data_IF_986289470462
#
_entry.id   IF_986289470462
#
_cell.length_a   1.000
_cell.length_b   1.000
_cell.length_c   1.000
_cell.angle_alpha   90.00
_cell.angle_beta   90.00
_cell.angle_gamma   90.00
#
_symmetry.space_group_name_H-M   'P 1'
#
loop_
_entity.id
_entity.type
_entity.pdbx_description
1 polymer ?
#
# COMPACT_ATOMS: atom_id res chain seq x y z
N UNK A 1 16.18 1.09 14.93
CA UNK A 1 17.06 2.18 15.36
C UNK A 1 18.34 2.43 14.22
N UNK A 2 19.33 1.34 13.74
CA UNK A 2 20.04 1.58 12.45
C UNK A 2 19.38 2.13 11.27
N UNK A 3 18.38 1.34 11.11
CA UNK A 3 17.64 2.15 9.57
C UNK A 3 17.09 3.99 9.93
N UNK A 4 16.37 4.17 11.09
CA UNK A 4 16.40 5.53 11.65
C UNK A 4 17.59 6.30 11.74
N UNK A 5 18.95 5.87 12.22
CA UNK A 5 19.54 6.42 11.88
C UNK A 5 20.61 6.87 10.56
N UNK A 6 20.18 5.33 9.60
CA UNK A 6 20.55 5.66 8.00
C UNK A 6 19.90 6.82 7.72
N UNK A 7 18.34 7.05 7.71
CA UNK A 7 17.43 7.86 7.32
C UNK A 7 18.12 9.48 7.79
N UNK A 8 18.17 9.19 9.05
CA UNK A 8 18.92 10.88 9.45
C UNK A 8 19.98 11.61 8.72
N UNK A 9 20.65 10.42 8.19
CA UNK A 9 22.05 11.13 7.54
C UNK A 9 21.79 11.12 6.19
N UNK A 10 20.59 10.83 5.68
CA UNK A 10 20.49 11.33 4.04
C UNK A 10 20.35 13.06 4.05
N UNK A 11 19.66 13.30 5.04
CA UNK A 11 18.60 14.77 5.53
C UNK A 11 18.84 15.22 6.58
N UNK A 12 19.34 16.62 7.08
CA UNK A 12 18.62 17.42 8.62
C UNK A 12 17.23 17.87 8.16
N UNK A 13 17.02 17.87 6.83
CA UNK A 13 15.80 18.62 6.56
C UNK A 13 14.58 17.60 7.03
N UNK A 14 13.92 17.64 8.35
CA UNK A 14 13.02 17.34 8.79
C UNK A 14 11.56 17.25 7.80
N UNK A 15 11.29 17.93 6.95
CA UNK A 15 10.48 17.35 5.90
C UNK A 15 10.59 16.59 4.89
N UNK A 16 12.34 16.65 4.54
CA UNK A 16 12.64 15.54 3.71
C UNK A 16 11.97 14.39 4.47
N UNK A 17 12.97 13.90 5.73
CA UNK A 17 12.49 12.76 6.48
C UNK A 17 11.12 12.38 6.20
N UNK A 18 10.02 13.88 6.55
CA UNK A 18 8.50 13.15 6.71
C UNK A 18 8.25 12.47 5.50
N UNK A 19 8.52 13.32 4.11
CA UNK A 19 8.73 12.43 2.92
C UNK A 19 9.09 10.95 2.98
N UNK A 20 10.26 10.71 2.93
CA UNK A 20 11.17 9.87 3.32
C UNK A 20 10.68 8.42 3.93
N UNK A 21 10.48 9.08 5.41
CA UNK A 21 10.01 8.11 6.81
C UNK A 21 7.98 7.54 5.83
N UNK A 22 7.67 8.88 5.84
CA UNK A 22 6.21 9.16 6.32
C UNK A 22 5.62 8.48 4.96
N UNK A 23 6.30 8.56 3.44
CA UNK A 23 5.77 8.42 2.06
C UNK A 23 6.15 6.94 1.70
N UNK A 24 7.36 7.20 1.70
CA UNK A 24 8.39 6.48 0.60
C UNK A 24 8.74 5.13 1.38
N UNK A 25 8.98 5.55 2.70
CA UNK A 25 9.09 3.85 3.80
C UNK A 25 7.82 3.21 3.65
N UNK A 26 6.46 3.08 4.26
CA UNK A 26 5.29 2.92 4.36
C UNK A 26 5.25 1.97 2.70
N UNK A 27 5.12 2.62 1.70
CA UNK A 27 5.01 1.84 -0.01
C UNK A 27 5.97 0.99 0.09
N UNK A 28 7.73 1.14 0.65
CA UNK A 28 8.43 0.15 0.64
C UNK A 28 7.39 -1.07 1.47
N UNK A 29 7.75 -1.32 2.30
CA UNK A 29 7.12 -2.46 3.76
C UNK A 29 5.65 -2.72 3.17
N UNK A 30 4.40 -1.73 2.44
CA UNK A 30 3.75 -2.52 2.36
C UNK A 30 3.80 -3.46 1.60
N UNK A 31 4.72 -3.30 0.32
CA UNK A 31 4.84 -4.07 -0.79
C UNK A 31 5.40 -5.40 0.13
N UNK A 32 5.98 -5.08 1.12
CA UNK A 32 6.74 -6.50 1.58
C UNK A 32 5.91 -7.39 2.86
N UNK A 33 5.22 -6.51 3.76
CA UNK A 33 4.33 -7.08 4.69
C UNK A 33 2.68 -6.80 4.94
N UNK A 34 2.69 -5.77 3.88
CA UNK A 34 0.93 -5.28 3.89
C UNK A 34 0.44 -5.27 5.19
N UNK A 35 -0.90 -5.10 4.91
CA UNK A 35 -1.97 -5.30 6.13
C UNK A 35 -1.57 -4.12 7.39
N UNK A 36 -1.18 -2.94 6.94
CA UNK A 36 -1.43 -2.26 7.95
C UNK A 36 -0.06 -1.85 8.60
N UNK A 37 0.70 -3.02 8.44
CA UNK A 37 2.29 -3.32 9.15
C UNK A 37 3.03 -1.81 8.89
N UNK A 38 3.28 -1.19 7.36
CA UNK A 38 3.74 -0.07 7.36
C UNK A 38 3.72 1.11 8.25
N UNK A 39 2.32 1.56 8.76
CA UNK A 39 2.09 2.66 9.51
C UNK A 39 2.67 2.42 11.41
N UNK A 40 2.25 0.91 11.48
CA UNK A 40 2.99 0.77 12.87
C UNK A 40 4.38 0.87 12.90
N UNK A 41 5.62 0.75 11.74
CA UNK A 41 6.51 0.68 12.07
C UNK A 41 7.00 2.01 11.88
N UNK A 42 6.86 2.82 10.39
CA UNK A 42 6.73 4.35 10.06
C UNK A 42 6.70 5.51 11.47
N UNK A 43 5.64 5.26 11.68
CA UNK A 43 4.89 5.88 13.19
C UNK A 43 6.68 6.17 14.19
N UNK A 44 6.57 5.06 14.65
CA UNK A 44 7.47 4.89 15.38
C UNK A 44 8.43 5.40 15.06
N UNK A 45 9.63 5.70 14.10
CA UNK A 45 10.37 6.56 13.18
C UNK A 45 10.46 7.59 13.51
N UNK A 46 9.15 8.48 13.20
CA UNK A 46 9.25 9.62 13.29
C UNK A 46 9.04 10.20 14.29
N UNK A 47 8.27 9.60 15.63
CA UNK A 47 8.07 10.04 16.84
C UNK A 47 9.50 10.06 17.32
N UNK A 48 10.67 8.99 16.91
CA UNK A 48 11.83 8.92 17.16
C UNK A 48 12.86 10.26 16.75
N UNK A 49 12.10 10.71 15.41
CA UNK A 49 12.54 11.93 15.31
C UNK A 49 12.31 13.16 15.90
N UNK A 50 11.10 13.29 16.56
CA UNK A 50 11.14 14.62 17.78
C UNK A 50 9.26 14.87 16.95
N UNK A 51 8.89 14.29 15.85
CA UNK A 51 7.46 14.56 15.24
C UNK A 51 6.64 14.24 16.42
N UNK A 52 5.49 14.68 16.74
CA UNK A 52 4.35 14.97 17.67
C UNK A 52 3.74 13.17 17.21
N UNK A 53 3.22 12.68 17.88
CA UNK A 53 2.65 11.05 17.73
C UNK A 53 1.66 10.83 16.99
N UNK A 54 0.76 11.66 17.28
CA UNK A 54 -0.50 11.92 17.07
C UNK A 54 -0.53 12.07 15.03
N UNK A 55 0.42 13.48 14.84
CA UNK A 55 0.99 13.53 13.84
C UNK A 55 1.50 12.45 12.94
N UNK A 56 2.57 12.04 13.54
CA UNK A 56 3.38 10.95 13.19
C UNK A 56 2.63 9.51 12.55
N UNK A 57 1.74 9.37 13.32
CA UNK A 57 0.34 8.05 13.37
C UNK A 57 -0.14 8.70 12.03
N UNK A 58 -0.75 9.74 11.62
CA UNK A 58 -1.55 9.99 10.71
C UNK A 58 -0.88 10.36 9.41
N UNK A 59 0.47 10.69 9.45
CA UNK A 59 1.35 10.81 8.00
C UNK A 59 1.63 9.38 7.86
N UNK A 60 2.30 8.32 8.48
CA UNK A 60 2.76 6.80 8.16
C UNK A 60 0.90 6.52 7.98
N UNK A 61 0.00 6.39 8.43
CA UNK A 61 -1.25 6.17 7.73
C UNK A 61 -1.13 6.32 6.28
N UNK A 62 -1.17 7.88 6.11
CA UNK A 62 -1.55 8.47 4.69
C UNK A 62 -0.42 7.85 3.56
N UNK A 63 0.54 7.78 4.16
CA UNK A 63 1.86 6.88 3.47
C UNK A 63 1.07 5.40 2.73
N UNK A 64 0.52 5.09 3.62
CA UNK A 64 0.28 3.70 3.60
C UNK A 64 -0.81 3.51 2.53
N UNK A 65 -1.42 4.58 2.51
CA UNK A 65 -3.01 4.54 1.93
C UNK A 65 -3.00 4.13 0.11
N UNK A 66 -1.81 4.76 -0.36
CA UNK A 66 -2.03 4.23 -2.07
C UNK A 66 -1.19 3.29 -2.13
N UNK A 67 -0.32 2.54 -1.39
CA UNK A 67 0.49 1.35 -2.37
C UNK A 67 -0.60 0.06 -1.34
N UNK A 68 -1.34 0.17 -0.77
CA UNK A 68 -2.09 -0.88 0.04
C UNK A 68 -2.75 -1.88 -1.26
N UNK A 69 -2.87 -1.04 -2.46
CA UNK A 69 -3.18 -2.08 -3.75
C UNK A 69 -2.50 -3.27 -3.97
N UNK A 70 -0.93 -3.20 -3.75
CA UNK A 70 -0.07 -3.87 -4.11
C UNK A 70 0.35 -4.64 -2.71
N UNK A 71 -0.13 -4.35 -1.74
CA UNK A 71 0.42 -5.08 -0.18
C UNK A 71 0.69 -6.63 -0.23
N UNK A 72 1.20 -6.95 0.35
CA UNK A 72 2.00 -8.27 0.68
C UNK A 72 2.31 -9.07 -1.00
N UNK A 73 3.16 -8.21 -1.42
CA UNK A 73 3.52 -8.70 -2.83
C UNK A 73 2.11 -8.97 -4.18
N UNK A 74 1.71 -7.77 -3.78
CA UNK A 74 0.58 -7.52 -4.89
C UNK A 74 -0.35 -8.59 -4.81
N UNK A 75 -0.96 -8.56 -3.30
CA UNK A 75 -2.26 -10.09 -3.06
C UNK A 75 -3.81 -9.17 -3.41
N UNK A 76 -3.64 -7.62 -2.63
CA UNK A 76 -4.46 -7.06 -3.13
C UNK A 76 -5.08 -6.81 -4.54
N UNK A 77 -4.37 -6.73 -5.14
CA UNK A 77 -4.67 -6.74 -6.36
C UNK A 77 -4.92 -8.32 -7.19
N UNK A 78 -4.15 -8.91 -6.72
CA UNK A 78 -3.88 -10.51 -7.42
C UNK A 78 -5.41 -10.78 -6.96
N UNK A 79 -5.47 -11.59 -5.88
CA UNK A 79 -6.75 -12.37 -5.12
C UNK A 79 -7.59 -11.27 -5.03
N UNK A 80 -7.94 -9.71 -4.76
CA UNK A 80 -8.84 -9.05 -4.56
C UNK A 80 -9.47 -8.77 -5.92
N UNK A 81 -8.49 -9.42 -7.70
CA UNK A 81 -9.53 -9.20 -8.84
C UNK A 81 -9.63 -10.54 -9.20
N UNK A 82 -9.79 -11.50 -8.58
CA UNK A 82 -9.35 -12.72 -9.04
C UNK A 82 -10.77 -13.33 -10.00
N UNK A 83 -12.05 -12.60 -9.37
CA UNK A 83 -12.77 -12.46 -9.89
C UNK A 83 -12.78 -12.33 -11.59
N UNK A 84 -12.71 -10.97 -11.79
CA UNK A 84 -12.25 -10.91 -13.20
C UNK A 84 -11.73 -11.89 -14.05
N UNK A 85 -10.35 -12.05 -13.50
CA UNK A 85 -9.57 -12.92 -14.35
C UNK A 85 -9.89 -14.54 -14.23
N UNK A 86 -10.87 -14.65 -13.38
CA UNK A 86 -11.88 -15.93 -13.43
C UNK A 86 -13.26 -16.10 -14.86
N UNK A 87 -13.76 -14.61 -14.50
CA UNK A 87 -14.43 -14.59 -15.64
C UNK A 87 -13.98 -13.91 -17.32
N UNK A 88 -12.47 -13.97 -17.14
CA UNK A 88 -11.96 -14.25 -18.76
C UNK A 88 -11.88 -12.68 -18.92
N UNK A 89 -12.48 -11.46 -18.31
CA UNK A 89 -12.63 -10.47 -19.07
C UNK A 89 -11.84 -9.24 -18.65
N UNK A 90 -10.65 -9.84 -17.54
CA UNK A 90 -9.44 -9.45 -17.26
C UNK A 90 -7.99 -10.56 -17.08
N UNK A 91 -7.00 -9.40 -16.48
CA UNK A 91 -5.51 -10.08 -16.36
C UNK A 91 -5.21 -9.93 -15.09
N UNK A 92 -4.51 -10.03 -14.50
CA UNK A 92 -3.70 -9.71 -12.64
C UNK A 92 -2.81 -8.27 -13.56
N UNK A 93 -2.48 -8.65 -15.05
CA UNK A 93 -1.62 -7.01 -15.39
C UNK A 93 -2.41 -6.16 -15.93
N UNK A 94 -3.63 -6.12 -16.28
CA UNK A 94 -4.74 -4.86 -16.51
C UNK A 94 -5.12 -4.91 -15.37
N UNK A 95 -5.46 -5.28 -14.31
CA UNK A 95 -5.77 -5.13 -13.17
C UNK A 95 -5.10 -3.73 -12.53
N UNK A 96 -3.72 -4.34 -12.29
CA UNK A 96 -2.52 -3.92 -11.99
C UNK A 96 -2.02 -2.22 -12.30
N UNK A 97 -2.26 -2.74 -13.75
CA UNK A 97 -1.76 -1.23 -15.05
C UNK A 97 -3.11 -0.56 -14.98
N UNK A 98 -4.17 -1.05 -14.41
CA UNK A 98 -5.45 0.49 -14.19
C UNK A 98 -4.89 1.01 -13.01
N UNK A 99 -5.09 0.08 -11.83
CA UNK A 99 -4.74 0.98 -10.47
C UNK A 99 -3.27 1.74 -10.33
N UNK A 100 -2.59 1.34 -11.50
CA UNK A 100 -1.76 2.24 -11.04
C UNK A 100 -1.84 3.67 -11.48
N UNK A 101 -2.83 3.62 -12.48
CA UNK A 101 -3.19 5.25 -13.13
C UNK A 101 -4.01 5.98 -12.22
N UNK A 102 -4.73 5.37 -11.47
CA UNK A 102 -5.85 6.13 -9.87
C UNK A 102 -4.67 6.66 -9.20
N UNK A 103 -3.50 5.40 -8.59
CA UNK A 103 -2.48 6.02 -8.15
C UNK A 103 -1.67 7.06 -8.14
N UNK A 104 -1.47 7.40 -9.50
CA UNK A 104 -0.21 8.28 -10.06
C UNK A 104 -0.61 9.63 -9.46
N UNK A 105 -1.85 9.88 -9.50
CA UNK A 105 -2.85 11.02 -8.78
C UNK A 105 -2.47 10.90 -7.43
N UNK A 106 -2.57 9.77 -6.26
CA UNK A 106 -2.21 9.91 -4.65
C UNK A 106 -0.81 10.12 -4.91
N UNK A 107 -0.23 9.39 -5.33
CA UNK A 107 1.47 10.02 -4.94
C UNK A 107 1.98 10.97 -5.39
N UNK A 108 1.13 11.94 -6.19
CA UNK A 108 1.84 12.97 -6.60
C UNK A 108 1.59 13.69 -5.35
N UNK A 109 0.09 13.79 -4.84
CA UNK A 109 -0.10 14.87 -3.87
C UNK A 109 -0.01 14.59 -2.57
N UNK A 110 0.62 13.63 -2.43
CA UNK A 110 0.52 12.76 -1.17
C UNK A 110 2.02 13.89 0.01
N UNK A 111 2.90 13.93 -0.72
CA UNK A 111 4.16 14.65 -0.25
C UNK A 111 3.88 16.06 0.17
N UNK A 112 2.83 16.69 -0.44
CA UNK A 112 2.53 18.20 -0.15
C UNK A 112 1.29 18.16 1.28
N UNK A 113 0.47 17.13 1.35
CA UNK A 113 -0.64 16.88 1.93
C UNK A 113 0.50 16.45 3.28
N UNK A 114 1.39 15.41 3.21
CA UNK A 114 2.22 15.35 4.34
C UNK A 114 2.90 16.58 5.17
N UNK A 115 3.76 17.35 4.27
CA UNK A 115 4.39 18.52 5.02
C UNK A 115 3.52 19.73 5.60
N UNK A 116 1.73 19.38 4.84
CA UNK A 116 0.71 20.55 5.32
C UNK A 116 0.55 20.16 6.81
N UNK A 117 0.11 18.74 7.30
CA UNK A 117 -0.18 18.00 8.09
C UNK A 117 1.17 18.48 9.50
N UNK A 118 2.43 17.99 8.78
CA UNK A 118 3.48 18.16 9.94
C UNK A 118 3.39 20.08 10.25
N UNK A 119 3.30 20.90 9.66
CA UNK A 119 4.10 21.86 9.50
C UNK A 119 3.00 23.30 8.85
N UNK A 120 1.81 22.81 8.27
CA UNK A 120 0.64 24.19 7.73
C UNK A 120 1.59 24.33 6.76
N UNK A 121 0.78 25.78 6.21
CA UNK A 121 1.11 26.47 4.93
C UNK A 121 2.74 26.45 5.01
N UNK A 122 2.98 27.27 6.22
CA UNK A 122 4.51 27.70 6.84
C UNK A 122 5.73 26.15 6.23
N UNK A 123 5.48 24.87 6.59
CA UNK A 123 6.37 24.00 5.84
C UNK A 123 6.64 24.39 4.43
N UNK A 124 5.44 24.72 3.29
CA UNK A 124 6.06 24.55 2.08
C UNK A 124 7.56 25.73 1.88
N UNK A 125 7.74 26.67 2.55
CA UNK A 125 8.66 27.43 2.23
C UNK A 125 10.25 27.02 2.10
N UNK A 126 10.61 27.17 0.75
CA UNK A 126 12.02 26.57 0.00
C UNK A 126 12.12 25.07 -0.22
N UNK A 127 10.85 24.25 0.07
CA UNK A 127 10.83 22.61 -0.13
C UNK A 127 9.72 22.31 -1.79
N UNK A 128 9.35 23.19 -1.91
CA UNK A 128 8.71 23.01 -3.01
C UNK A 128 9.22 21.92 -4.36
N UNK A 129 10.20 22.40 -4.53
CA UNK A 129 10.95 21.73 -5.63
C UNK A 129 11.09 19.96 -5.40
N UNK A 130 11.74 19.88 -3.83
CA UNK A 130 11.89 18.50 -3.60
C UNK A 130 10.51 17.96 -3.41
N UNK A 131 9.10 18.49 -3.08
CA UNK A 131 7.78 17.93 -2.97
C UNK A 131 7.55 17.58 -4.25
N UNK A 132 8.01 18.26 -5.40
CA UNK A 132 7.43 18.03 -6.80
C UNK A 132 8.23 16.55 -7.28
N UNK A 133 9.62 17.15 -7.21
CA UNK A 133 10.50 15.69 -7.75
C UNK A 133 9.83 14.96 -7.03
N UNK A 134 9.74 14.48 -5.56
CA UNK A 134 9.30 13.12 -4.97
C UNK A 134 8.46 12.51 -5.52
N UNK A 135 7.29 13.54 -5.54
CA UNK A 135 5.71 13.38 -5.99
C UNK A 135 5.67 12.75 -7.53
N UNK A 136 6.17 13.21 -8.32
CA UNK A 136 6.30 13.12 -9.77
C UNK A 136 7.42 11.68 -9.92
N UNK A 137 8.89 11.60 -9.00
CA UNK A 137 9.45 10.18 -9.43
C UNK A 137 9.07 9.15 -8.84
N UNK A 138 7.94 9.30 -7.87
CA UNK A 138 7.42 7.81 -7.19
C UNK A 138 6.32 7.75 -8.40
N UNK A 139 5.29 8.78 -8.41
CA UNK A 139 4.46 8.61 -9.14
C UNK A 139 4.98 7.57 -10.84
N UNK A 140 6.34 8.29 -11.58
CA UNK A 140 6.59 7.50 -12.55
C UNK A 140 7.34 6.44 -12.21
N UNK A 141 7.66 6.19 -11.36
CA UNK A 141 8.14 4.44 -10.82
C UNK A 141 7.07 3.56 -10.38
N UNK A 142 5.91 4.13 -10.11
CA UNK A 142 4.82 3.39 -9.57
C UNK A 142 3.86 3.32 -10.76
N UNK A 143 4.10 3.67 -11.90
CA UNK A 143 3.01 3.82 -13.05
C UNK A 143 4.40 2.44 -14.49
N UNK A 144 5.73 2.56 -14.24
CA UNK A 144 6.13 1.91 -14.73
C UNK A 144 6.18 0.42 -14.04
N UNK A 145 6.33 0.24 -12.63
CA UNK A 145 6.40 -0.84 -12.19
C UNK A 145 4.76 -1.55 -12.38
N UNK A 146 4.00 -0.98 -12.51
CA UNK A 146 2.58 -1.80 -12.13
C UNK A 146 2.03 -1.76 -13.64
N UNK A 147 2.48 -1.23 -14.64
CA UNK A 147 2.40 -1.34 -16.05
C UNK A 147 2.95 -2.79 -16.87
N UNK A 148 4.27 -2.10 -16.49
CA UNK A 148 5.31 -3.03 -17.16
C UNK A 148 6.02 -4.31 -16.23
N UNK A 149 6.08 -4.18 -15.23
CA UNK A 149 6.70 -5.03 -14.36
C UNK A 149 6.12 -6.46 -13.81
N UNK A 150 5.03 -6.49 -12.53
CA UNK A 150 3.67 -6.57 -12.27
C UNK A 150 3.26 -6.62 -10.86
N UNK A 151 2.37 -6.96 -10.61
CA UNK A 151 1.57 -6.26 -9.27
C UNK A 151 2.31 -6.68 -8.32
N UNK A 152 3.49 -7.64 -7.94
CA UNK A 152 3.97 -8.58 -6.89
C UNK A 152 4.99 -7.63 -6.53
N UNK A 153 5.49 -6.72 -7.25
CA UNK A 153 6.85 -6.04 -7.02
C UNK A 153 6.54 -4.25 -7.17
N UNK A 154 5.30 -4.06 -7.35
CA UNK A 154 4.90 -2.09 -7.57
C UNK A 154 5.23 -1.64 -6.41
N UNK A 155 4.55 -2.02 -5.49
CA UNK A 155 4.83 -1.20 -4.34
C UNK A 155 5.96 -0.94 -3.45
N UNK A 156 7.04 -2.63 -3.27
CA UNK A 156 8.21 -2.72 -2.44
C UNK A 156 9.25 -1.75 -3.49
N UNK A 157 9.12 -2.61 -5.23
CA UNK A 157 9.92 -1.55 -6.17
C UNK A 157 9.73 0.16 -6.02
N UNK A 158 8.51 0.10 -6.20
CA UNK A 158 8.10 2.20 -6.21
C UNK A 158 8.78 2.47 -4.94
N UNK A 159 8.69 2.27 -3.32
CA UNK A 159 8.88 2.59 -2.11
C UNK A 159 10.68 2.95 -2.29
N UNK A 160 11.39 1.76 -2.48
CA UNK A 160 12.84 1.67 -2.62
C UNK A 160 13.37 2.42 -3.47
N UNK A 161 12.83 2.39 -4.74
CA UNK A 161 13.29 3.48 -5.97
C UNK A 161 13.33 4.55 -5.64
N UNK A 162 12.18 4.84 -4.89
CA UNK A 162 11.92 6.34 -4.71
C UNK A 162 12.78 6.83 -3.23
N UNK A 163 12.92 5.76 -2.39
CA UNK A 163 14.09 5.85 -0.94
C UNK A 163 15.02 6.92 -1.99
N UNK A 164 16.07 6.14 -3.35
CA UNK A 164 16.91 6.20 -3.74
C UNK A 164 16.96 7.20 -4.67
N UNK A 165 16.02 7.36 -5.36
CA UNK A 165 15.96 8.85 -6.12
C UNK A 165 15.75 10.19 -4.68
N UNK A 166 15.13 10.15 -4.00
CA UNK A 166 15.22 11.22 -2.98
C UNK A 166 16.44 11.69 -2.52
N UNK A 167 16.82 10.34 -1.94
CA UNK A 167 18.55 10.76 -1.66
C UNK A 167 19.45 11.37 -2.73
N UNK A 168 19.36 10.52 -3.69
CA UNK A 168 20.49 11.19 -4.92
C UNK A 168 19.74 12.50 -5.03
N UNK A 169 18.60 12.87 -5.24
CA UNK A 169 17.97 14.64 -5.11
C UNK A 169 18.53 15.20 -4.39
N UNK A 170 18.67 14.85 -2.58
CA UNK A 170 19.23 15.61 -1.51
C UNK A 170 20.83 15.95 -2.06
N UNK A 171 21.25 14.70 -2.20
CA UNK A 171 22.66 15.05 -2.43
C UNK A 171 23.23 15.74 -3.29
N UNK A 172 22.22 15.52 -4.49
CA UNK A 172 23.37 15.89 -6.11
C UNK A 172 23.03 17.56 -6.09
N UNK A 173 21.17 18.40 -5.24
CA UNK A 173 20.84 19.17 -6.16
C UNK A 173 20.95 19.74 -4.63
N UNK A 174 20.63 19.17 -3.43
CA UNK A 174 20.46 19.77 -2.12
C UNK A 174 18.96 20.33 -1.83
N UNK A 175 19.06 20.44 -0.32
CA UNK A 175 17.78 21.29 -0.22
C UNK A 175 18.03 22.10 0.66
N UNK A 176 17.38 23.67 0.43
CA UNK A 176 17.73 24.95 0.94
C UNK A 176 16.68 24.42 2.89
N UNK A 177 17.83 24.46 3.73
CA UNK A 177 16.93 23.53 5.21
C UNK A 177 17.19 25.16 6.28
N UNK A 178 15.50 26.02 6.36
CA UNK A 178 15.66 26.75 6.95
C UNK A 178 15.80 26.40 8.61
N UNK A 179 17.00 26.73 9.48
CA UNK A 179 17.16 26.21 10.55
C UNK A 179 16.04 25.79 11.43
N UNK A 180 14.84 26.57 11.55
CA UNK A 180 13.59 25.80 11.81
C UNK A 180 13.36 24.81 11.56
N UNK A 181 13.91 24.25 10.50
CA UNK A 181 13.21 22.84 10.24
C UNK A 181 14.65 22.24 10.36
N UNK A 182 15.56 22.14 10.48
CA UNK A 182 16.27 21.58 11.00
C UNK A 182 16.65 20.53 12.53
N UNK A 183 17.52 18.92 11.39
CA UNK A 183 17.13 18.31 12.88
C UNK A 183 18.55 18.39 13.07
N UNK A 184 18.25 19.10 14.53
CA UNK A 184 19.52 18.63 15.71
C UNK A 184 20.20 17.72 16.02
N UNK A 185 19.37 16.46 16.17
CA UNK A 185 20.13 15.51 16.71
C UNK A 185 21.12 14.54 16.22
N UNK A 186 22.02 14.63 16.72
CA UNK A 186 23.67 13.85 16.20
C UNK A 186 23.25 12.18 16.30
N UNK A 187 23.56 11.96 15.07
CA UNK A 187 23.09 10.34 14.46
C UNK A 187 23.82 9.47 15.64
N UNK A 188 23.44 8.51 16.11
CA UNK A 188 24.10 7.83 17.05
C UNK A 188 24.94 6.25 16.54
N UNK A 189 25.98 6.40 17.43
CA UNK A 189 26.25 5.19 16.82
C UNK A 189 25.64 3.60 15.80
N UNK A 190 26.14 3.34 14.86
CA UNK A 190 25.56 2.17 14.95
C UNK A 190 25.88 0.64 15.36
N UNK A 191 24.95 -0.34 14.90
CA UNK A 191 25.37 -1.72 16.04
C UNK A 191 25.87 -2.50 14.87
N UNK A 192 24.70 -2.25 13.33
CA UNK A 192 24.79 -2.83 12.17
C UNK A 192 24.90 -1.60 11.45
N UNK A 193 25.75 -2.48 10.06
CA UNK A 193 25.87 -1.32 9.17
C UNK A 193 24.56 -1.21 7.94
N UNK A 194 24.27 0.16 7.04
CA UNK A 194 22.72 -0.20 6.36
C UNK A 194 22.49 -0.91 5.58
N UNK A 195 23.51 -1.84 5.72
CA UNK A 195 23.20 -3.04 4.23
C UNK A 195 22.09 -4.39 5.32
N UNK A 196 23.11 -4.43 5.89
CA UNK A 196 22.61 -5.37 7.42
C UNK A 196 21.52 -5.15 7.74
N UNK A 197 20.69 -3.69 8.33
CA UNK A 197 19.68 -3.29 8.71
C UNK A 197 18.48 -3.56 7.43
N UNK A 198 18.88 -3.26 5.82
CA UNK A 198 17.72 -3.68 4.76
C UNK A 198 18.15 -5.39 4.41
N UNK A 199 19.10 -5.59 5.14
CA UNK A 199 18.91 -6.83 4.45
C UNK A 199 18.26 -7.97 3.78
N UNK A 200 16.96 -8.29 5.39
CA UNK A 200 15.58 -8.73 4.74
C UNK A 200 14.69 -8.25 3.32
N UNK A 201 15.08 -7.38 3.68
CA UNK A 201 13.84 -6.18 2.55
C UNK A 201 14.73 -6.04 1.46
N UNK A 202 16.54 -6.09 0.86
CA UNK A 202 16.76 -6.10 -0.18
C UNK A 202 16.65 -7.86 -0.77
N UNK A 203 16.85 -8.55 0.01
CA UNK A 203 16.16 -10.06 -0.56
C UNK A 203 15.36 -10.55 -1.04
N UNK A 204 14.21 -9.79 -0.40
CA UNK A 204 12.91 -9.60 -0.95
C UNK A 204 12.96 -9.16 -2.42
N UNK A 205 13.31 -7.76 -2.53
CA UNK A 205 13.32 -6.53 -3.55
C UNK A 205 13.81 -8.16 -4.70
N UNK A 206 15.07 -8.97 -4.38
CA UNK A 206 15.80 -10.04 -5.77
C UNK A 206 15.15 -11.29 -5.88
N UNK A 207 14.54 -11.91 -4.44
CA UNK A 207 13.87 -13.20 -4.52
C UNK A 207 12.67 -12.92 -5.29
N UNK A 208 11.90 -12.28 -4.90
CA UNK A 208 10.47 -11.77 -5.75
C UNK A 208 10.41 -11.98 -6.94
N UNK A 209 10.93 -10.70 -7.60
CA UNK A 209 10.99 -11.22 -8.86
C UNK A 209 12.02 -12.31 -9.84
N UNK A 210 13.11 -12.42 -9.15
CA UNK A 210 13.69 -13.91 -9.33
C UNK A 210 12.32 -15.37 -9.77
N UNK A 211 12.33 -15.41 -8.27
CA UNK A 211 10.90 -16.61 -8.32
C UNK A 211 10.27 -16.33 -9.35
N UNK A 212 9.28 -14.85 -9.89
CA UNK A 212 8.24 -14.75 -10.61
C UNK A 212 8.57 -14.89 -11.90
N UNK A 213 9.43 -14.52 -12.31
CA UNK A 213 10.65 -14.67 -13.97
C UNK A 213 11.34 -15.42 -14.35
N UNK A 214 12.60 -15.67 -12.97
CA UNK A 214 13.45 -16.72 -13.61
C UNK A 214 13.30 -17.96 -12.89
N UNK A 215 12.20 -18.56 -12.33
CA UNK A 215 12.36 -19.55 -12.28
C UNK A 215 11.24 -20.30 -13.34
N UNK A 216 10.17 -19.55 -14.13
CA UNK A 216 9.86 -20.19 -15.26
C UNK A 216 10.70 -20.38 -16.69
N UNK A 217 11.72 -19.18 -16.67
CA UNK A 217 12.58 -19.30 -17.62
C UNK A 217 13.63 -20.29 -17.59
N UNK A 218 13.44 -21.17 -16.70
CA UNK A 218 14.66 -22.33 -15.79
C UNK A 218 14.07 -23.62 -16.53
N UNK A 219 12.72 -23.56 -15.42
CA UNK A 219 11.79 -25.04 -15.37
C UNK A 219 10.92 -24.86 -16.77
N UNK A 220 10.82 -25.92 -17.18
CA UNK A 220 9.76 -26.15 -18.41
C UNK A 220 8.82 -25.88 -17.80
N UNK A 221 7.57 -25.26 -18.28
CA UNK A 221 6.32 -24.77 -17.96
C UNK A 221 6.16 -24.75 -16.11
N UNK A 222 7.04 -24.03 -15.99
CA UNK A 222 7.82 -23.42 -14.23
C UNK A 222 6.35 -22.44 -13.89
N UNK A 223 5.35 -21.93 -14.37
CA UNK A 223 4.78 -20.90 -13.97
C UNK A 223 3.18 -22.07 -13.61
N UNK A 224 3.50 -22.65 -14.41
CA UNK A 224 2.19 -23.58 -14.76
C UNK A 224 2.47 -24.78 -13.07
N UNK A 225 3.32 -25.24 -12.94
CA UNK A 225 4.36 -25.59 -11.86
C UNK A 225 4.01 -24.90 -10.37
N UNK A 226 4.33 -23.24 -10.97
CA UNK A 226 3.93 -22.51 -9.78
C UNK A 226 2.35 -22.38 -9.12
N UNK A 227 1.93 -22.55 -10.01
CA UNK A 227 -0.09 -22.31 -9.99
C UNK A 227 -0.48 -23.67 -9.45
N UNK A 228 0.05 -24.85 -9.69
CA UNK A 228 -0.29 -26.15 -9.19
C UNK A 228 -0.26 -26.30 -7.93
N UNK A 229 0.55 -25.10 -7.02
CA UNK A 229 0.38 -24.99 -5.73
C UNK A 229 -0.02 -23.93 -5.02
N UNK A 230 -0.15 -22.97 -6.07
CA UNK A 230 -1.01 -21.84 -5.42
C UNK A 230 0.51 -20.16 -5.95
N UNK A 231 0.53 -20.21 -6.63
CA UNK A 231 1.27 -18.55 -6.64
C UNK A 231 1.39 -18.12 -5.42
N UNK A 232 0.42 -17.72 -4.66
CA UNK A 232 0.77 -17.38 -3.21
C UNK A 232 1.29 -17.86 -2.22
N UNK A 233 1.48 -19.13 -2.59
CA UNK A 233 2.15 -19.98 -1.57
C UNK A 233 4.03 -19.66 -2.00
N UNK A 234 4.84 -19.45 -3.29
CA UNK A 234 5.57 -19.10 -3.56
C UNK A 234 6.06 -17.74 -3.03
N UNK A 235 4.85 -16.98 -2.73
CA UNK A 235 5.31 -15.73 -2.49
C UNK A 235 5.53 -15.42 -0.81
N UNK A 236 5.09 -16.00 -0.18
CA UNK A 236 4.88 -16.59 1.15
C UNK A 236 6.32 -16.95 1.08
N UNK A 237 6.90 -18.34 0.49
CA UNK A 237 7.79 -18.80 0.73
C UNK A 237 9.10 -18.14 0.44
N UNK A 238 9.16 -17.32 -0.16
CA UNK A 238 9.86 -16.39 -0.80
C UNK A 238 10.23 -15.24 1.08
N UNK A 239 9.21 -14.99 1.37
CA UNK A 239 9.11 -13.79 2.36
C UNK A 239 9.94 -14.32 3.62
N UNK A 240 9.27 -16.37 3.59
CA UNK A 240 9.84 -16.84 4.49
C UNK A 240 11.61 -16.78 4.60
N UNK A 241 11.93 -16.97 3.49
CA UNK A 241 13.61 -17.52 3.12
C UNK A 241 14.02 -15.98 3.61
N UNK A 242 13.34 -15.00 2.74
CA UNK A 242 14.30 -13.39 2.94
C UNK A 242 14.23 -13.05 4.10
N UNK A 243 13.36 -13.01 5.15
CA UNK A 243 13.43 -13.37 6.72
C UNK A 243 14.41 -14.19 7.58
N UNK A 244 14.55 -15.25 7.08
CA UNK A 244 15.58 -16.26 7.77
C UNK A 244 17.12 -15.58 6.95
N UNK A 245 17.39 -15.71 5.87
CA UNK A 245 18.25 -14.76 5.63
C UNK A 245 18.85 -13.40 6.14
N UNK A 246 17.89 -12.90 6.04
CA UNK A 246 18.11 -11.26 7.13
C UNK A 246 18.33 -11.91 8.40
N UNK A 247 17.60 -12.49 8.91
CA UNK A 247 18.22 -12.78 10.52
C UNK A 247 19.54 -13.36 10.94
N UNK A 248 20.08 -14.51 9.72
CA UNK A 248 21.45 -14.80 9.60
C UNK A 248 22.26 -13.49 9.43
N UNK A 249 22.39 -13.02 8.26
CA UNK A 249 22.94 -11.58 7.97
C UNK A 249 23.28 -10.43 9.08
N UNK A 250 21.98 -10.67 10.15
CA UNK A 250 22.07 -9.62 11.75
C UNK A 250 22.77 -10.08 12.32
N UNK A 251 22.58 -11.82 12.34
CA UNK A 251 23.76 -12.52 13.31
C UNK A 251 22.27 -12.90 14.69
N UNK A 252 21.34 -12.82 14.51
CA UNK A 252 20.32 -13.13 15.44
C UNK A 252 20.53 -14.47 15.98
N UNK A 253 20.54 -13.99 17.18
CA UNK A 253 20.54 -15.44 17.88
C UNK A 253 19.75 -16.44 17.97
N UNK A 254 19.53 -17.87 18.13
CA UNK A 254 18.29 -18.76 17.64
C UNK A 254 17.29 -18.78 18.82
N UNK A 255 17.57 -18.34 19.79
CA UNK A 255 17.03 -17.95 21.18
C UNK A 255 15.97 -17.02 20.70
N UNK A 256 16.82 -15.67 20.16
CA UNK A 256 15.90 -14.37 20.03
C UNK A 256 14.76 -14.88 18.64
N UNK A 257 15.31 -15.74 17.71
CA UNK A 257 14.74 -16.20 16.46
C UNK A 257 13.48 -17.05 17.07
N UNK A 258 14.30 -17.88 17.90
CA UNK A 258 12.74 -18.25 18.01
C UNK A 258 11.44 -18.01 18.90
N UNK A 259 12.00 -17.03 19.81
CA UNK A 259 11.01 -15.92 20.17
C UNK A 259 10.43 -15.26 19.21
N UNK A 260 10.79 -14.95 18.48
CA UNK A 260 9.79 -14.26 17.63
C UNK A 260 9.03 -14.89 16.38
N UNK A 261 9.23 -16.35 16.40
CA UNK A 261 8.70 -17.16 15.12
C UNK A 261 7.66 -17.68 16.43
N UNK A 262 7.87 -17.78 18.13
CA UNK A 262 6.71 -18.10 18.39
C UNK A 262 5.96 -16.98 19.09
N UNK A 263 6.02 -15.32 18.78
CA UNK A 263 5.17 -14.63 19.20
C UNK A 263 4.41 -14.10 17.73
N UNK A 264 5.14 -14.81 16.18
CA UNK A 264 4.10 -14.56 15.31
C UNK A 264 3.39 -15.44 14.65
N UNK A 265 3.11 -16.51 15.48
CA UNK A 265 2.69 -17.95 15.29
C UNK A 265 0.94 -17.41 15.98
N UNK A 266 1.38 -16.63 17.54
CA UNK A 266 0.27 -16.54 18.11
C UNK A 266 -0.58 -15.19 17.81
N UNK A 267 -0.06 -14.41 16.49
CA UNK A 267 -0.53 -13.38 15.92
C UNK A 267 -1.28 -13.60 14.48
N UNK A 268 -0.88 -14.95 14.19
CA UNK A 268 -1.80 -15.79 12.97
C UNK A 268 -3.09 -16.40 13.18
N UNK A 269 -2.99 -16.51 14.29
CA UNK A 269 -4.34 -17.19 14.84
C UNK A 269 -5.43 -16.27 15.07
N UNK A 270 -5.92 -15.11 15.74
CA UNK A 270 -6.52 -14.19 14.87
C UNK A 270 -6.73 -13.46 13.55
N UNK A 271 -5.48 -13.45 12.46
CA UNK A 271 -5.72 -12.86 11.25
C UNK A 271 -6.42 -14.32 10.42
N UNK A 272 -5.79 -15.50 10.92
CA UNK A 272 -6.79 -16.88 10.30
C UNK A 272 -8.45 -16.32 10.69
N UNK A 273 -8.56 -16.61 11.93
CA UNK A 273 -10.16 -16.14 12.28
C UNK A 273 -10.73 -15.35 10.93
N UNK A 274 -10.35 -13.97 11.09
CA UNK A 274 -11.03 -12.57 10.69
C UNK A 274 -10.89 -13.25 9.00
N UNK A 275 -9.70 -13.52 8.45
CA UNK A 275 -9.88 -13.02 7.11
C UNK A 275 -10.39 -14.84 6.88
N UNK A 276 -10.60 -15.92 7.31
CA UNK A 276 -12.14 -17.03 7.43
C UNK A 276 -13.25 -16.54 7.37
N UNK A 277 -13.66 -15.70 8.25
CA UNK A 277 -14.52 -15.48 8.55
C UNK A 277 -14.79 -14.58 7.49
N UNK A 278 -14.36 -13.48 7.17
CA UNK A 278 -14.82 -12.91 5.75
C UNK A 278 -14.76 -13.69 4.54
N UNK A 279 -13.99 -14.44 4.58
CA UNK A 279 -14.41 -15.28 3.27
C UNK A 279 -15.24 -15.91 3.51
N UNK A 280 -15.92 -16.58 3.87
CA UNK A 280 -17.35 -17.05 4.52
C UNK A 280 -18.31 -16.36 4.08
N UNK A 281 -18.23 -15.39 4.93
CA UNK A 281 -19.61 -13.89 4.34
C UNK A 281 -19.06 -13.78 2.88
N UNK A 282 -17.72 -13.68 2.28
CA UNK A 282 -18.08 -13.52 0.97
C UNK A 282 -18.63 -14.67 -0.11
N UNK A 283 -18.37 -15.97 0.10
CA UNK A 283 -18.89 -16.96 -0.47
C UNK A 283 -20.69 -16.79 0.02
N UNK A 284 -21.13 -17.02 0.69
CA UNK A 284 -22.42 -16.86 1.14
C UNK A 284 -23.38 -15.59 0.64
N UNK A 285 -22.49 -14.86 0.05
CA UNK A 285 -22.84 -13.23 -0.33
C UNK A 285 -22.81 -13.94 -2.11
N UNK A 286 -22.03 -14.16 -2.50
CA UNK A 286 -21.51 -14.53 -3.88
C UNK A 286 -22.10 -15.64 -4.44
N UNK A 287 -22.90 -16.60 -3.45
CA UNK A 287 -24.01 -17.68 -3.60
C UNK A 287 -25.05 -18.02 -4.79
N UNK A 288 -25.24 -18.49 -5.69
CA UNK A 288 -26.17 -18.39 -6.62
C UNK A 288 -27.58 -18.16 -6.23
N UNK A 289 -27.53 -19.45 -4.85
CA UNK A 289 -28.76 -19.95 -4.17
C UNK A 289 -29.54 -18.27 -3.33
N UNK A 290 -28.58 -17.95 -2.79
CA UNK A 290 -28.95 -16.48 -2.03
C UNK A 290 -29.50 -15.14 -3.02
N UNK A 291 -28.61 -15.04 -4.06
CA UNK A 291 -28.85 -14.28 -5.19
C UNK A 291 -28.71 -12.96 -4.71
N UNK A 292 -27.59 -12.65 -3.47
CA UNK A 292 -27.68 -11.24 -2.62
C UNK A 292 -26.92 -10.35 -3.60
N UNK A 293 -25.47 -10.84 -4.14
CA UNK A 293 -24.52 -9.84 -5.07
C UNK A 293 -25.37 -9.18 -6.18
N UNK A 294 -26.34 -10.54 -6.80
CA UNK A 294 -27.05 -9.96 -8.35
C UNK A 294 -28.35 -8.75 -7.45
N UNK A 295 -28.74 -8.76 -6.31
CA UNK A 295 -29.65 -8.21 -5.61
C UNK A 295 -29.16 -6.54 -5.71
N UNK A 296 -28.12 -6.39 -4.95
CA UNK A 296 -27.03 -5.67 -4.85
C UNK A 296 -26.28 -4.98 -5.65
N UNK A 297 -25.91 -5.60 -6.96
CA UNK A 297 -25.48 -4.96 -8.00
C UNK A 297 -26.58 -4.11 -8.79
N UNK A 298 -27.66 -5.15 -9.10
CA UNK A 298 -29.04 -4.47 -9.36
C UNK A 298 -29.36 -3.31 -8.98
N UNK A 299 -29.65 -2.90 -7.64
CA UNK A 299 -30.17 -2.17 -7.18
C UNK A 299 -29.10 -0.62 -6.97
N UNK A 300 -28.34 -1.06 -6.57
CA UNK A 300 -26.72 -0.34 -6.80
C UNK A 300 -26.92 0.49 -8.73
N UNK A 301 -26.42 -0.48 -9.06
CA UNK A 301 -26.94 0.14 -10.73
C UNK A 301 -27.82 0.95 -10.86
N UNK A 302 -29.16 0.49 -10.38
CA UNK A 302 -30.09 1.61 -10.70
C UNK A 302 -30.60 2.55 -10.09
N UNK A 303 -29.81 2.25 -8.53
CA UNK A 303 -30.19 4.06 -7.87
C UNK A 303 -28.84 5.05 -8.48
N UNK A 304 -27.56 4.56 -8.70
CA UNK A 304 -26.61 5.65 -8.92
C UNK A 304 -26.24 5.67 -10.85
N UNK A 305 -27.00 4.46 -11.44
CA UNK A 305 -27.05 4.59 -12.76
C UNK A 305 -25.36 5.37 -13.22
N UNK A 306 -25.25 5.82 -14.32
CA UNK A 306 -24.15 6.55 -15.22
C UNK A 306 -22.83 6.62 -13.50
N UNK A 307 -23.32 7.09 -12.97
CA UNK A 307 -22.31 7.71 -11.64
C UNK A 307 -21.54 6.60 -10.75
N UNK A 308 -21.79 4.71 -11.24
CA UNK A 308 -21.22 3.53 -10.81
C UNK A 308 -19.84 4.11 -10.51
N UNK A 309 -18.80 4.49 -11.34
CA UNK A 309 -17.37 4.75 -11.29
C UNK A 309 -17.16 4.68 -10.06
N UNK A 310 -17.54 6.00 -9.58
CA UNK A 310 -17.39 6.85 -8.41
C UNK A 310 -18.21 6.51 -7.17
N UNK A 311 -19.13 5.32 -7.37
CA UNK A 311 -19.94 4.61 -6.20
C UNK A 311 -18.79 3.46 -5.98
N UNK A 312 -18.55 2.85 -6.70
CA UNK A 312 -17.58 1.74 -6.48
C UNK A 312 -16.35 2.05 -5.95
N UNK A 313 -15.34 3.36 -6.28
CA UNK A 313 -14.41 4.12 -5.04
C UNK A 313 -15.15 3.98 -4.06
N UNK A 314 -16.17 4.87 -3.37
CA UNK A 314 -16.63 4.96 -2.38
C UNK A 314 -16.91 3.45 -1.21
N UNK A 315 -17.97 2.20 -2.12
CA UNK A 315 -18.03 1.06 -1.82
C UNK A 315 -16.57 0.44 -1.44
N UNK A 316 -15.51 0.35 -1.85
CA UNK A 316 -13.92 0.29 -2.17
C UNK A 316 -13.45 0.52 -0.87
N UNK A 317 -13.37 2.04 -0.25
CA UNK A 317 -13.22 2.66 0.90
C UNK A 317 -14.24 2.58 2.23
N UNK A 318 -14.97 2.06 1.80
CA UNK A 318 -16.57 1.61 2.95
C UNK A 318 -15.97 -0.11 3.40
N UNK A 319 -15.85 -0.86 2.57
CA UNK A 319 -15.53 -2.11 2.75
C UNK A 319 -14.05 -2.07 3.26
N UNK A 320 -13.36 -1.57 3.22
CA UNK A 320 -12.08 -1.25 3.65
C UNK A 320 -11.61 -1.07 5.17
N UNK A 321 -12.83 0.10 5.34
CA UNK A 321 -12.99 0.32 6.94
C UNK A 321 -13.55 -0.93 7.70
N UNK A 322 -14.72 -1.26 7.27
CA UNK A 322 -14.87 -2.06 7.68
C UNK A 322 -14.31 -3.87 8.12
N UNK A 323 -13.31 -4.06 6.85
CA UNK A 323 -12.93 -5.55 7.02
C UNK A 323 -11.31 -5.19 7.33
N UNK A 324 -11.24 -3.88 7.99
CA UNK A 324 -9.39 -3.76 8.18
C UNK A 324 -8.24 -3.92 7.06
N UNK A 325 -8.85 -4.21 5.45
CA UNK A 325 -7.53 -4.33 4.65
C UNK A 325 -8.80 -4.26 3.17
N UNK A 326 -7.62 -4.03 2.28
CA UNK A 326 -7.80 -3.72 1.15
C UNK A 326 -8.53 -4.81 0.25
N UNK A 327 -7.75 -5.87 0.72
CA UNK A 327 -8.13 -6.93 0.24
C UNK A 327 -9.11 -7.61 0.49
N UNK A 328 -9.32 -7.60 1.56
CA UNK A 328 -10.70 -7.83 1.97
C UNK A 328 -12.02 -6.73 1.32
N UNK A 329 -12.04 -5.93 1.11
CA UNK A 329 -12.76 -4.87 0.29
C UNK A 329 -13.07 -5.48 -0.88
N UNK A 330 -11.60 -5.79 -1.84
CA UNK A 330 -11.89 -6.41 -3.30
C UNK A 330 -12.27 -8.10 -3.21
N UNK A 331 -12.27 -8.61 -2.32
CA UNK A 331 -12.36 -10.08 -2.40
C UNK A 331 -14.08 -9.77 -2.32
N UNK A 332 -14.54 -9.00 -1.23
CA UNK A 332 -15.95 -8.98 -0.93
C UNK A 332 -17.35 -8.26 -2.01
N UNK A 333 -16.48 -7.22 -2.77
CA UNK A 333 -17.77 -6.79 -3.65
C UNK A 333 -16.49 -6.82 -5.33
N UNK A 334 -15.74 -7.48 -5.86
CA UNK A 334 -15.12 -7.76 -7.24
C UNK A 334 -16.18 -8.17 -8.17
N UNK A 335 -17.00 -9.62 -7.81
CA UNK A 335 -17.95 -9.94 -8.36
C UNK A 335 -19.25 -8.91 -8.63
N UNK A 336 -19.48 -8.32 -7.32
CA UNK A 336 -20.73 -7.34 -7.59
C UNK A 336 -20.27 -6.38 -8.92
N UNK A 337 -18.83 -5.71 -8.35
CA UNK A 337 -18.86 -4.74 -9.77
C UNK A 337 -18.62 -4.87 -10.78
N UNK A 338 -17.99 -6.61 -11.30
CA UNK A 338 -18.02 -6.99 -12.46
C UNK A 338 -19.78 -6.97 -12.85
N UNK A 339 -20.76 -7.77 -12.10
CA UNK A 339 -22.52 -7.91 -12.75
C UNK A 339 -23.01 -6.58 -13.00
N UNK A 340 -22.63 -5.58 -11.82
CA UNK A 340 -22.65 -3.87 -12.27
C UNK A 340 -22.31 -3.08 -13.28
N UNK A 341 -20.99 -3.89 -13.76
CA UNK A 341 -20.58 -3.40 -14.87
C UNK A 341 -21.48 -4.03 -16.15
N UNK A 342 -21.67 -5.41 -16.31
CA UNK A 342 -22.57 -5.96 -17.10
C UNK A 342 -23.34 -5.04 -17.49
N UNK A 343 -24.14 -4.87 -16.11
CA UNK A 343 -25.78 -4.33 -16.91
C UNK A 343 -25.80 -2.70 -16.65
N UNK A 344 -24.63 -1.96 -16.46
CA UNK A 344 -24.97 -0.78 -16.92
C UNK A 344 -23.77 -0.34 -18.57
N UNK A 345 -23.10 -2.02 -19.22
CA UNK A 345 -22.56 -1.63 -20.32
C UNK A 345 -21.23 -0.42 -19.80
N UNK A 346 -20.50 -0.90 -19.12
CA UNK A 346 -19.35 -0.41 -18.46
C UNK A 346 -18.02 -1.03 -18.36
N UNK A 347 -16.96 -0.85 -18.63
CA UNK A 347 -15.63 -1.56 -18.29
C UNK A 347 -15.57 -1.98 -16.75
N UNK A 348 -15.64 -3.06 -16.75
CA UNK A 348 -15.27 -3.97 -15.33
C UNK A 348 -14.06 -3.49 -15.17
N UNK A 349 -13.22 -3.35 -15.62
CA UNK A 349 -11.93 -3.24 -15.59
C UNK A 349 -11.52 -1.67 -14.55
N UNK A 350 -11.98 -1.03 -14.98
CA UNK A 350 -11.70 0.71 -14.81
C UNK A 350 -12.75 0.58 -13.24
N UNK A 351 -13.65 0.15 -13.09
CA UNK A 351 -14.62 -0.25 -11.95
C UNK A 351 -14.37 -1.09 -10.99
N UNK A 352 -13.60 -1.88 -11.27
CA UNK A 352 -12.45 -2.91 -10.16
C UNK A 352 -11.58 -1.69 -9.73
N UNK A 353 -10.56 -1.47 -10.71
CA UNK A 353 -9.27 -0.65 -10.49
C UNK A 353 -9.95 0.84 -8.84
N UNK A 354 -10.76 1.80 -9.71
CA UNK A 354 -11.57 2.62 -8.72
C UNK A 354 -12.03 1.70 -7.46
N UNK A 355 -12.96 0.57 -7.83
CA UNK A 355 -12.79 -0.08 -5.90
C UNK A 355 -11.68 -0.27 -5.54
N UNK A 356 -10.69 -1.18 -6.01
CA UNK A 356 -9.25 -1.47 -5.33
C UNK A 356 -8.32 0.02 -5.00
N UNK A 357 -8.47 0.91 -5.85
CA UNK A 357 -7.50 2.27 -5.51
C UNK A 357 -8.82 2.81 -3.85
N UNK A 358 -10.48 2.61 -3.64
CA UNK A 358 -10.96 3.15 -2.72
C UNK A 358 -10.80 2.68 -1.58
N UNK A 359 -10.18 0.97 -1.76
CA UNK A 359 -10.21 0.19 -0.86
C UNK A 359 -8.62 0.29 -0.03
N UNK A 360 -7.76 0.67 -0.63
CA UNK A 360 -6.26 1.05 -0.58
C UNK A 360 -6.57 2.30 0.57
N UNK A 361 -7.37 3.57 -0.39
CA UNK A 361 -7.61 4.83 0.63
C UNK A 361 -8.09 4.08 1.76
N UNK A 362 -9.37 3.40 2.23
CA UNK A 362 -9.63 3.00 2.96
C UNK A 362 -9.04 2.78 4.56
N UNK A 363 -8.17 2.07 4.27
CA UNK A 363 -6.91 1.96 5.43
C UNK A 363 -6.28 3.27 6.31
N UNK A 364 -6.64 4.28 5.66
CA UNK A 364 -6.41 5.33 6.05
C UNK A 364 -7.20 5.87 7.22
N UNK A 365 -8.44 5.75 7.25
CA UNK A 365 -9.17 5.89 8.16
C UNK A 365 -9.45 4.34 9.12
N UNK A 366 -9.31 3.37 8.91
CA UNK A 366 -10.04 1.96 9.21
C UNK A 366 -9.15 1.75 10.79
N UNK A 367 -10.18 1.69 11.82
CA UNK A 367 -9.80 1.27 12.98
C UNK A 367 -8.61 0.65 13.51
N UNK A 368 -8.71 -0.68 12.46
CA UNK A 368 -7.44 -1.49 13.22
C UNK A 368 -6.61 -1.11 12.95
N UNK A 369 -6.12 -0.44 11.74
CA UNK A 369 -5.03 0.25 11.57
C UNK A 369 -4.45 1.67 12.23
N UNK A 370 -5.38 2.25 12.38
CA UNK A 370 -5.40 3.58 13.37
C UNK A 370 -4.93 2.77 14.82
N UNK A 371 -5.62 1.48 15.78
CA UNK A 371 -5.41 1.31 16.96
C UNK A 371 -4.16 0.66 16.65
N UNK A 372 -3.74 -0.09 15.57
CA UNK A 372 -2.37 -0.49 16.06
C UNK A 372 -1.27 0.13 15.73
N UNK A 373 -1.12 1.15 14.68
CA UNK A 373 -0.22 2.08 14.62
C UNK A 373 -0.17 3.00 16.04
N UNK A 374 -1.40 3.73 16.76
CA UNK A 374 -1.28 4.36 18.65
C UNK A 374 -0.75 3.37 19.24
N UNK A 375 -1.10 2.07 18.91
CA UNK A 375 0.00 1.01 20.25
C UNK A 375 1.31 1.21 20.55
N UNK A 376 1.97 1.43 19.02
CA UNK A 376 3.63 1.49 18.35
C UNK A 376 3.81 2.34 19.54
N UNK A 377 3.42 3.79 19.65
CA UNK A 377 3.90 4.63 19.80
C UNK A 377 3.32 5.58 21.51
N UNK A 378 2.85 4.79 22.16
CA UNK A 378 1.92 4.95 23.21
C UNK A 378 0.75 5.86 23.36
N UNK A 379 -0.40 5.94 22.20
CA UNK A 379 -1.25 6.52 22.04
C UNK A 379 -2.62 6.06 21.71
N UNK A 380 -2.78 4.93 22.81
CA UNK A 380 -3.90 4.13 22.77
C UNK A 380 -4.55 5.44 23.40
N UNK A 381 -6.21 5.14 22.72
CA UNK A 381 -7.27 6.09 23.60
C UNK A 381 -6.98 7.22 22.69
N UNK A 382 -5.99 7.93 21.74
CA UNK A 382 -6.14 8.94 20.94
C UNK A 382 -5.97 8.67 19.53
N UNK A 383 -7.04 7.55 18.92
CA UNK A 383 -7.03 7.09 17.65
C UNK A 383 -8.70 7.90 17.13
N UNK A 384 -9.27 9.04 17.92
CA UNK A 384 -10.20 10.04 17.46
C UNK A 384 -9.61 10.96 16.99
N UNK A 385 -8.04 11.39 17.20
CA UNK A 385 -7.37 12.59 16.69
C UNK A 385 -6.67 12.05 15.77
N UNK A 386 -6.20 10.83 15.93
CA UNK A 386 -5.68 10.52 14.69
C UNK A 386 -6.41 10.30 13.55
N UNK A 387 -7.79 10.21 13.82
CA UNK A 387 -8.63 10.06 12.63
C UNK A 387 -9.45 11.33 12.16
N UNK A 388 -9.41 12.55 12.95
CA UNK A 388 -9.43 13.41 12.14
C UNK A 388 -8.36 13.98 11.50
N UNK A 389 -7.24 13.95 12.09
CA UNK A 389 -6.46 14.51 11.18
C UNK A 389 -6.43 13.81 9.71
N UNK A 390 -6.47 12.15 9.61
CA UNK A 390 -6.60 11.51 8.50
C UNK A 390 -7.43 11.78 7.44
N UNK A 391 -8.96 11.89 8.04
CA UNK A 391 -10.06 12.35 7.40
C UNK A 391 -10.39 13.61 6.30
N UNK A 392 -9.21 14.65 6.77
CA UNK A 392 -9.35 15.56 5.99
C UNK A 392 -8.30 15.00 4.44
N UNK A 393 -7.18 14.43 4.59
CA UNK A 393 -6.66 13.80 3.57
C UNK A 393 -7.61 12.61 2.83
N UNK A 394 -8.42 12.08 3.44
CA UNK A 394 -9.12 11.15 2.95
C UNK A 394 -9.92 11.84 1.64
N UNK A 395 -10.79 12.33 2.83
CA UNK A 395 -11.85 13.47 1.74
C UNK A 395 -11.08 14.08 0.38
N UNK A 396 -10.52 14.62 0.68
CA UNK A 396 -9.57 14.99 -0.66
C UNK A 396 -9.22 13.97 -1.68
N UNK A 397 -8.38 12.71 -1.49
CA UNK A 397 -7.62 11.86 -2.60
C UNK A 397 -9.40 11.40 -3.09
N UNK A 398 -10.64 10.92 -1.53
CA UNK A 398 -11.43 10.11 -2.46
C UNK A 398 -12.35 10.63 -3.79
N UNK A 399 -12.95 12.22 -2.82
CA UNK A 399 -13.00 13.13 -4.07
C UNK A 399 -12.02 12.90 -5.60
N UNK A 400 -10.94 13.18 -5.56
CA UNK A 400 -10.29 13.24 -6.60
C UNK A 400 -10.34 11.35 -7.35
N UNK A 401 -10.19 10.21 -6.69
CA UNK A 401 -10.28 9.17 -7.17
C UNK A 401 -11.74 8.89 -7.71
N UNK A 402 -13.35 10.00 -7.02
CA UNK A 402 -14.53 9.55 -7.76
C UNK A 402 -14.49 9.88 -8.88
N UNK A 403 -13.76 11.50 -9.09
CA UNK A 403 -13.71 11.91 -10.23
C UNK A 403 -12.88 11.06 -11.31
N UNK A 404 -11.75 10.76 -11.65
CA UNK A 404 -10.79 10.39 -12.00
C UNK A 404 -11.55 8.79 -11.94
N UNK A 405 -12.19 7.82 -11.79
CA UNK A 405 -13.03 6.66 -11.52
C UNK A 405 -14.01 7.17 -12.89
N UNK A 406 -14.73 8.42 -12.77
CA UNK A 406 -15.48 8.85 -13.93
C UNK A 406 -14.98 9.01 -15.31
N UNK A 407 -13.86 10.17 -14.79
CA UNK A 407 -13.07 10.28 -16.11
C UNK A 407 -12.48 8.93 -16.90
N UNK A 408 -11.81 7.74 -16.36
CA UNK A 408 -11.59 6.64 -16.95
C UNK A 408 -12.13 5.96 -17.44
N UNK A 409 -13.88 5.60 -16.66
CA UNK A 409 -14.84 4.44 -17.31
C UNK A 409 -15.31 5.36 -18.20
N UNK A 410 -15.64 6.76 -18.09
CA UNK A 410 -16.91 7.05 -19.35
C UNK A 410 -15.80 7.83 -20.55
N UNK A 411 -14.68 8.00 -20.37
CA UNK A 411 -13.96 9.26 -21.38
C UNK A 411 -12.75 8.28 -21.79
N UNK A 412 -11.75 8.48 -21.08
CA UNK A 412 -10.46 8.39 -21.27
C UNK A 412 -10.16 6.78 -21.83
N UNK A 413 -10.83 5.83 -20.97
CA UNK A 413 -10.51 4.18 -21.08
C UNK A 413 -11.89 3.29 -20.67
N UNK A 414 -12.68 3.70 -22.10
CA UNK A 414 -13.88 3.10 -21.46
C UNK A 414 -13.58 1.98 -22.23
N UNK A 415 -12.80 1.29 -23.06
CA UNK A 415 -12.61 0.19 -23.77
C UNK A 415 -11.50 -0.55 -23.24
N UNK A 416 -10.62 -0.22 -22.25
CA UNK A 416 -9.38 -0.53 -21.98
C UNK A 416 -9.43 -1.92 -21.38
N UNK A 417 -8.63 -2.72 -21.89
CA UNK A 417 -8.24 -4.08 -21.86
C UNK A 417 -9.80 -5.27 -22.70
N UNK A 418 -10.23 -4.46 -23.70
CA UNK A 418 -11.56 -5.14 -23.94
C UNK A 418 -10.91 -5.35 -25.64
#
# INVERSE_FOLDING_TARGET
>A
EDVKSTIARISDDRRVQVVIIGMMLPIFLEGAAGAGAPAAIAAPFLVALGFDPVTSIAIALLGDATPASWGGAGLTTINGGAALVDAGVSTVALNSAMVGRFHMFGVLIIPFIMVWMAYGKKGFKGILPYLTFAGVSTCLVMFVLSNFVGAEVTSMGTGLISILLSVAYVKLVGVKTPDKFRNKEEARARKYSSFQAMSPYIYMLVLLPLVRYGFPAVVPNGFAVMCTFGYIFWVDLVILVCGMLGAATLGVSRKTYSAVCKRTVGHVAPVLVTMGSLLVVAYIMQSPSTGMMNLLASDIASVVGKFYPAAAVLIGSSGAFITGTGLGSNIMFADMHLQAAEALSMNPITIFAGQNAGASLGNLICPNNTVAACATVDQIGNESDVMKKTLKAFAIILCMYMVLAMLYTCVLFPNFGM
#
